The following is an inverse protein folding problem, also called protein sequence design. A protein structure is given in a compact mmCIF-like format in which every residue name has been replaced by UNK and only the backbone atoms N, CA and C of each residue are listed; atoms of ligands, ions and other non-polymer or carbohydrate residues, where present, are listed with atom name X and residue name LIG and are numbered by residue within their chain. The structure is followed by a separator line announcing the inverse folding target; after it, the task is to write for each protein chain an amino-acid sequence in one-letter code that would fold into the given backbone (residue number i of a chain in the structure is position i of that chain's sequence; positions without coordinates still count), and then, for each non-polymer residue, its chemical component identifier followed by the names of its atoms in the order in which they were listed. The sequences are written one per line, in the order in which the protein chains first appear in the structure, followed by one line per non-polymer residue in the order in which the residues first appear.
data_IF_769854875352
#
_entry.id   IF_769854875352
#
_cell.length_a   1.000
_cell.length_b   1.000
_cell.length_c   1.000
_cell.angle_alpha   90.00
_cell.angle_beta   90.00
_cell.angle_gamma   90.00
#
_symmetry.space_group_name_H-M   'P 1'
#
loop_
_entity.id
_entity.type
_entity.pdbx_description
1 polymer ?
#
# COMPACT_ATOMS: atom_id res chain seq x y z
N UNK A 1 17.23 -12.49 -19.17
CA UNK A 1 15.59 -12.48 -19.53
C UNK A 1 15.12 -11.70 -18.21
N UNK A 2 14.83 -10.30 -18.42
CA UNK A 2 14.13 -10.21 -17.18
C UNK A 2 12.98 -10.38 -16.83
N UNK A 3 12.66 -11.16 -15.74
CA UNK A 3 11.47 -11.42 -14.85
C UNK A 3 10.99 -10.79 -13.64
N UNK A 4 9.79 -10.26 -13.92
CA UNK A 4 8.64 -9.47 -13.15
C UNK A 4 8.06 -9.94 -11.87
N UNK A 5 8.10 -9.57 -10.69
CA UNK A 5 7.21 -10.10 -9.58
C UNK A 5 6.49 -9.79 -9.62
N UNK A 6 5.42 -10.58 -8.47
CA UNK A 6 4.15 -9.34 -7.94
C UNK A 6 3.45 -9.19 -9.12
N UNK A 7 3.23 -9.83 -10.40
CA UNK A 7 2.16 -9.36 -11.26
C UNK A 7 2.91 -7.96 -12.24
N UNK A 8 3.72 -7.63 -11.87
CA UNK A 8 4.84 -6.29 -13.21
C UNK A 8 4.63 -7.25 -14.38
N UNK A 9 4.91 -5.96 -15.25
CA UNK A 9 5.05 -6.03 -16.75
C UNK A 9 6.36 -5.49 -16.48
N UNK A 10 6.55 -6.31 -17.98
CA UNK A 10 7.93 -5.65 -18.60
C UNK A 10 7.90 -4.23 -19.52
N UNK A 11 8.60 -2.92 -18.60
CA UNK A 11 8.37 -1.28 -19.08
C UNK A 11 8.60 -1.86 -20.80
N UNK A 12 7.13 -1.51 -21.75
CA UNK A 12 7.97 -1.58 -23.05
C UNK A 12 9.14 -0.78 -23.57
N UNK A 13 9.20 0.96 -22.78
CA UNK A 13 10.53 1.45 -23.30
C UNK A 13 12.02 1.09 -23.09
N UNK A 14 11.77 0.29 -21.72
CA UNK A 14 13.13 -0.42 -21.13
C UNK A 14 12.82 -1.75 -20.95
N UNK A 15 13.35 -2.58 -21.61
CA UNK A 15 12.99 -4.00 -21.62
C UNK A 15 13.44 -4.81 -20.34
N UNK A 16 14.86 -3.94 -19.48
CA UNK A 16 15.71 -3.97 -18.29
C UNK A 16 14.73 -4.03 -16.79
N UNK A 17 13.57 -3.08 -17.13
CA UNK A 17 12.38 -2.89 -15.60
C UNK A 17 11.31 -3.37 -15.94
N UNK A 18 10.57 -3.32 -14.73
CA UNK A 18 9.27 -3.57 -14.78
C UNK A 18 8.45 -2.45 -14.53
N UNK A 19 7.25 -2.10 -14.78
CA UNK A 19 6.01 -1.28 -14.28
C UNK A 19 5.24 -2.22 -13.54
N UNK A 20 5.21 -1.28 -12.13
CA UNK A 20 4.79 -2.25 -10.83
C UNK A 20 3.23 -2.06 -10.62
N UNK A 21 3.09 -2.97 -10.24
CA UNK A 21 1.26 -3.08 -9.27
C UNK A 21 1.19 -1.65 -8.20
N UNK A 22 0.41 -1.18 -7.58
CA UNK A 22 0.34 -0.30 -6.53
C UNK A 22 0.59 -1.28 -5.51
N UNK A 23 1.52 -0.59 -4.69
CA UNK A 23 2.21 -1.33 -3.06
C UNK A 23 3.22 -1.89 -3.38
N UNK A 24 3.88 -2.06 -4.87
CA UNK A 24 5.31 -2.75 -5.12
C UNK A 24 6.30 -1.82 -5.87
N UNK A 25 7.55 -1.90 -5.96
CA UNK A 25 8.67 -1.25 -6.60
C UNK A 25 9.70 -1.83 -7.30
N UNK A 26 10.81 -0.87 -7.59
CA UNK A 26 12.16 -1.24 -7.86
C UNK A 26 12.02 -2.23 -9.38
N UNK A 27 13.02 -2.53 -9.45
CA UNK A 27 13.30 -2.69 -10.92
C UNK A 27 12.75 -3.65 -11.30
N UNK A 28 12.54 -4.86 -10.73
CA UNK A 28 11.84 -6.38 -10.96
C UNK A 28 10.41 -6.18 -10.10
N UNK A 29 9.67 -5.34 -9.01
CA UNK A 29 8.38 -4.99 -8.17
C UNK A 29 9.23 -6.45 -7.56
N UNK A 30 9.75 -6.15 -6.42
CA UNK A 30 10.08 -7.22 -5.02
C UNK A 30 10.41 -6.38 -4.22
N UNK A 31 10.52 -4.83 -4.34
CA UNK A 31 10.61 -3.90 -3.54
C UNK A 31 9.22 -2.92 -2.74
N UNK A 32 9.09 -2.73 -1.44
CA UNK A 32 8.07 -1.81 -1.24
C UNK A 32 8.50 -0.23 -1.50
N UNK A 33 7.19 -0.08 -2.49
CA UNK A 33 7.64 1.11 -2.46
C UNK A 33 7.77 2.51 -1.48
N UNK A 34 8.36 3.61 -1.97
CA UNK A 34 8.57 4.61 -1.12
C UNK A 34 7.60 5.11 -1.09
N UNK A 35 6.53 6.22 -0.12
CA UNK A 35 5.62 6.41 0.13
C UNK A 35 5.58 7.95 -1.25
N UNK A 36 4.48 8.24 -1.33
CA UNK A 36 3.79 9.64 -2.78
C UNK A 36 5.02 10.38 -2.93
N UNK A 37 5.35 11.34 -3.46
CA UNK A 37 6.24 12.09 -3.28
C UNK A 37 5.68 13.41 -2.88
N UNK A 38 6.48 14.22 -2.01
CA UNK A 38 6.34 14.94 -0.88
C UNK A 38 5.29 14.51 0.63
N UNK A 39 5.30 12.84 0.35
CA UNK A 39 4.74 12.87 1.60
C UNK A 39 5.62 12.09 2.84
N UNK A 40 5.40 12.57 3.98
CA UNK A 40 6.33 12.64 5.24
C UNK A 40 5.70 11.10 5.79
N UNK A 41 5.25 10.58 5.48
CA UNK A 41 4.98 9.19 5.62
C UNK A 41 6.28 7.99 5.31
N UNK A 42 6.46 7.46 5.42
CA UNK A 42 7.58 6.65 4.98
C UNK A 42 7.73 4.71 4.74
N UNK A 43 6.13 4.68 5.84
CA UNK A 43 5.96 3.64 5.20
C UNK A 43 7.20 2.62 5.90
N UNK A 44 6.48 0.87 6.38
CA UNK A 44 7.28 0.40 7.17
C UNK A 44 6.88 -1.71 6.51
N UNK A 45 7.85 -2.20 6.66
CA UNK A 45 7.40 -3.89 6.69
C UNK A 45 7.72 -4.10 7.86
N UNK A 46 6.44 -4.95 7.95
CA UNK A 46 6.45 -5.39 9.94
C UNK A 46 6.01 -6.42 9.99
N UNK A 47 6.84 -7.46 10.72
CA UNK A 47 6.49 -8.96 11.07
C UNK A 47 5.66 -9.05 11.68
N UNK A 48 4.61 -9.96 11.56
CA UNK A 48 3.40 -10.38 12.05
C UNK A 48 4.02 -11.21 13.48
N UNK A 49 3.57 -11.49 14.48
CA UNK A 49 3.28 -11.90 15.86
C UNK A 49 2.21 -12.47 16.10
N UNK A 50 2.13 -13.67 17.46
CA UNK A 50 0.88 -14.37 17.22
C UNK A 50 0.09 -13.23 18.36
N UNK A 51 0.56 -11.99 18.63
CA UNK A 51 0.41 -10.84 19.76
C UNK A 51 -0.13 -9.45 18.70
N UNK A 52 -1.34 -8.91 18.69
CA UNK A 52 -1.87 -7.58 17.82
C UNK A 52 -0.55 -6.34 18.67
N UNK A 53 -0.48 -5.95 17.46
CA UNK A 53 0.61 -4.79 17.52
C UNK A 53 -0.31 -3.90 16.75
N UNK A 54 -0.52 -2.56 17.35
CA UNK A 54 -1.06 -1.50 16.84
C UNK A 54 -0.20 -0.96 16.04
N UNK A 55 -0.79 -0.78 14.76
CA UNK A 55 -0.09 0.39 14.15
C UNK A 55 -0.78 1.84 13.60
N UNK A 56 -0.56 3.01 14.29
CA UNK A 56 -0.33 4.54 14.10
C UNK A 56 0.08 5.41 12.47
N UNK A 57 -1.14 5.52 12.09
CA UNK A 57 -0.63 6.05 10.68
C UNK A 57 -1.17 7.00 10.40
N UNK A 58 -0.48 8.45 10.53
CA UNK A 58 -0.49 10.02 9.97
C UNK A 58 -0.63 10.23 8.57
N UNK A 59 -1.07 10.77 8.08
CA UNK A 59 -1.15 11.04 6.52
C UNK A 59 -2.09 12.10 6.45
N UNK A 60 -1.70 12.98 5.56
CA UNK A 60 -2.30 13.91 4.68
C UNK A 60 -2.24 15.55 5.29
N UNK A 61 -3.06 16.32 5.12
CA UNK A 61 -2.87 17.34 6.01
C UNK A 61 -4.30 18.82 5.49
N UNK A 62 -4.65 18.58 6.95
CA UNK A 62 -6.00 19.58 7.15
C UNK A 62 -6.31 20.87 5.94
N UNK A 63 -4.86 21.50 6.04
CA UNK A 63 -5.24 22.66 5.64
C UNK A 63 -5.18 22.75 3.96
N UNK A 64 -4.91 21.41 3.36
CA UNK A 64 -4.82 21.74 1.91
C UNK A 64 -5.92 20.83 1.62
N UNK A 65 -6.53 21.63 0.03
CA UNK A 65 -7.58 21.20 -0.38
C UNK A 65 -7.60 20.12 -1.16
N UNK A 66 -8.76 19.71 -1.56
CA UNK A 66 -9.04 18.16 -1.88
C UNK A 66 -8.21 18.24 -3.05
N UNK A 67 -7.15 16.42 -3.90
CA UNK A 67 -6.42 17.10 -4.31
C UNK A 67 -6.89 15.30 -5.67
N UNK A 68 -7.14 15.58 -7.06
CA UNK A 68 -7.09 14.75 -8.05
C UNK A 68 -6.22 13.28 -7.62
N UNK A 69 -5.06 13.35 -7.19
CA UNK A 69 -4.31 12.27 -6.45
C UNK A 69 -3.85 12.21 -4.88
N UNK A 70 -3.82 11.06 -4.32
CA UNK A 70 -3.60 10.56 -3.04
C UNK A 70 -2.33 10.84 -2.35
N UNK A 71 -2.33 11.47 -1.32
CA UNK A 71 -0.92 11.40 -0.47
C UNK A 71 -1.06 10.03 -0.16
N UNK A 72 -0.11 8.46 -0.64
CA UNK A 72 -0.17 7.47 -0.33
C UNK A 72 1.35 7.39 0.33
N UNK A 73 0.51 5.69 1.25
CA UNK A 73 1.95 5.66 2.28
C UNK A 73 1.38 4.28 1.97
N UNK A 74 2.57 3.09 2.06
CA UNK A 74 2.33 1.43 1.69
C UNK A 74 3.57 0.93 2.86
N UNK A 75 2.55 -0.36 3.66
CA UNK A 75 3.18 -1.00 4.36
C UNK A 75 3.07 -2.46 4.22
N UNK A 76 3.67 -2.89 4.64
CA UNK A 76 3.87 -4.70 4.01
C UNK A 76 3.96 -5.41 5.29
N UNK A 77 2.99 -6.02 5.42
CA UNK A 77 2.65 -7.01 6.66
C UNK A 77 3.15 -8.28 6.68
N UNK A 78 3.94 -9.12 6.59
CA UNK A 78 4.62 -10.17 6.66
C UNK A 78 4.31 -11.56 7.47
N UNK A 79 3.52 -12.53 7.24
CA UNK A 79 3.63 -13.85 8.63
C UNK A 79 4.49 -14.49 7.81
N UNK A 80 4.93 -15.18 8.80
CA UNK A 80 5.44 -16.42 8.62
C UNK A 80 5.03 -17.69 7.49
N UNK A 81 5.49 -18.24 7.07
CA UNK A 81 4.78 -19.31 6.22
C UNK A 81 3.99 -20.17 7.30
N UNK A 82 2.80 -20.77 6.22
CA UNK A 82 1.92 -21.20 7.32
C UNK A 82 0.70 -21.07 8.35
N UNK A 83 1.04 -19.45 7.86
CA UNK A 83 0.43 -19.02 9.16
C UNK A 83 -0.75 -18.00 8.83
N UNK A 84 -1.94 -17.47 9.74
CA UNK A 84 -2.92 -17.08 8.99
C UNK A 84 -2.73 -15.16 9.39
N UNK A 85 -2.60 -14.77 8.59
CA UNK A 85 -2.14 -13.27 9.14
C UNK A 85 -4.05 -12.19 9.29
N UNK A 86 -4.13 -11.96 10.27
CA UNK A 86 -5.18 -11.14 10.88
C UNK A 86 -4.66 -9.95 11.10
N UNK A 87 -5.71 -8.88 10.33
CA UNK A 87 -5.25 -7.23 10.06
C UNK A 87 -7.09 -6.51 10.38
N UNK A 88 -6.86 -5.94 11.27
CA UNK A 88 -8.15 -4.83 11.58
C UNK A 88 -7.86 -3.41 11.97
N UNK A 89 -8.85 -2.62 11.69
CA UNK A 89 -8.80 -1.67 11.21
C UNK A 89 -9.10 -0.84 12.81
N UNK A 90 -8.22 -0.61 13.62
CA UNK A 90 -9.29 -0.23 15.27
C UNK A 90 -9.82 1.00 14.96
N UNK A 91 -9.25 1.92 13.62
CA UNK A 91 -9.82 3.14 14.01
C UNK A 91 -9.86 4.01 13.18
N UNK A 92 -10.76 4.73 12.63
CA UNK A 92 -10.27 6.27 11.87
C UNK A 92 -10.53 7.76 12.50
N UNK A 93 -9.77 8.55 12.24
CA UNK A 93 -9.38 9.61 13.35
C UNK A 93 -9.55 10.75 12.15
N UNK A 94 -11.01 11.44 12.22
CA UNK A 94 -11.06 12.28 11.27
C UNK A 94 -13.18 11.83 11.43
N UNK A 95 -14.04 13.55 10.55
CA UNK A 95 -15.03 13.30 10.02
C UNK A 95 -14.97 13.56 8.89
N UNK A 96 -15.33 12.14 8.24
CA UNK A 96 -15.53 12.03 7.02
C UNK A 96 -16.74 11.49 6.50
N UNK A 97 -18.06 12.35 6.71
CA UNK A 97 -19.56 11.73 6.74
C UNK A 97 -19.71 12.29 4.97
N UNK A 98 -18.90 12.05 3.80
CA UNK A 98 -19.25 12.53 2.71
C UNK A 98 -19.58 10.93 1.91
N UNK A 99 -20.03 11.04 0.97
CA UNK A 99 -20.36 10.47 -0.12
C UNK A 99 -19.25 9.56 -0.60
N UNK A 100 -18.89 8.17 -0.45
CA UNK A 100 -17.33 7.61 -0.78
C UNK A 100 -16.17 8.48 0.15
N UNK A 101 -15.17 7.92 -0.46
CA UNK A 101 -13.55 8.22 0.93
C UNK A 101 -12.83 9.18 -0.27
N UNK A 102 -13.51 10.40 -0.43
CA UNK A 102 -12.45 11.43 -1.51
C UNK A 102 -11.89 12.01 -0.60
N UNK A 103 -11.51 12.08 0.35
CA UNK A 103 -10.34 12.76 1.66
C UNK A 103 -9.63 12.13 1.66
N UNK A 104 -10.09 10.90 2.23
CA UNK A 104 -8.77 10.08 2.96
C UNK A 104 -9.69 8.43 2.56
N UNK A 105 -8.11 7.30 2.67
CA UNK A 105 -9.36 6.22 3.13
C UNK A 105 -7.51 5.23 3.11
N UNK A 106 -8.25 4.03 3.79
CA UNK A 106 -7.39 2.70 3.76
C UNK A 106 -7.81 1.81 2.78
N UNK A 107 -6.80 1.22 2.41
CA UNK A 107 -6.73 -0.13 1.46
C UNK A 107 -6.39 -1.24 1.52
N UNK A 108 -6.97 -2.65 2.51
CA UNK A 108 -6.28 -3.39 2.34
C UNK A 108 -6.23 -4.49 1.78
N UNK A 109 -4.75 -4.85 0.91
CA UNK A 109 -4.51 -5.79 -0.01
C UNK A 109 -3.71 -7.05 0.20
N UNK A 110 -4.77 -8.33 0.43
CA UNK A 110 -4.83 -9.69 1.19
C UNK A 110 -4.79 -10.69 -0.42
N UNK A 111 -5.36 -10.08 -1.26
CA UNK A 111 -5.35 -11.23 -2.45
C UNK A 111 -4.06 -11.38 -3.25
N UNK A 112 -4.06 -12.74 -3.79
CA UNK A 112 -2.60 -13.28 -4.39
C UNK A 112 -2.47 -12.66 -5.65
N UNK A 113 -3.08 -11.79 -6.42
CA UNK A 113 -3.05 -10.82 -7.46
C UNK A 113 -3.11 -9.42 -6.83
N UNK A 114 -2.46 -8.62 -6.47
CA UNK A 114 -2.06 -7.27 -5.97
C UNK A 114 -2.94 -6.44 -7.03
N UNK A 115 -3.36 -6.54 -8.38
CA UNK A 115 -3.65 -5.71 -8.95
C UNK A 115 -5.22 -5.10 -8.75
N UNK A 116 -5.55 -6.53 -7.82
CA UNK A 116 -7.45 -6.60 -7.58
C UNK A 116 -7.70 -5.57 -6.61
N UNK A 117 -8.53 -4.67 -6.56
CA UNK A 117 -8.94 -3.57 -5.71
C UNK A 117 -10.19 -4.08 -4.73
N UNK A 118 -10.14 -4.08 -3.53
CA UNK A 118 -11.63 -3.89 -2.43
C UNK A 118 -11.74 -5.55 -2.55
N UNK A 119 -12.62 -5.78 -1.13
CA UNK A 119 -12.86 -7.30 -0.56
C UNK A 119 -14.19 -7.47 -1.22
N UNK A 120 -14.80 -7.88 -2.35
CA UNK A 120 -15.64 -8.50 -2.29
C UNK A 120 -15.33 -10.04 -2.10
#
# INVERSE_FOLDING_TARGET
MTTCENRGVRNPRNCNECLCPLGYAGKFCTERPKSSENSKCRGETVSATQEYKDLTITLGNVNKAEQEEFEQCFFWIESPPNTQLEVRVAGLNGTYPNDGCPYAGVELKMRRDPRLTGRR
#
